data_IF_393617331345
#
_entry.id   IF_393617331345
#
_cell.length_a   1.000
_cell.length_b   1.000
_cell.length_c   1.000
_cell.angle_alpha   90.00
_cell.angle_beta   90.00
_cell.angle_gamma   90.00
#
_symmetry.space_group_name_H-M   'P 1'
#
loop_
_entity.id
_entity.type
_entity.pdbx_description
1 polymer ?
#
# COMPACT_ATOMS: atom_id res chain seq x y z
N UNK A 1 -5.14 18.38 0.59
CA UNK A 1 -4.46 17.36 1.32
C UNK A 1 -5.34 15.78 2.01
N UNK A 2 -4.51 14.92 2.50
CA UNK A 2 -5.18 14.13 2.85
C UNK A 2 -4.58 13.77 4.15
N UNK A 3 -5.08 13.01 5.15
CA UNK A 3 -4.53 12.51 6.02
C UNK A 3 -4.88 10.84 5.80
N UNK A 4 -4.11 9.78 6.44
CA UNK A 4 -4.10 8.17 5.89
C UNK A 4 -3.55 7.69 6.95
N UNK A 5 -4.51 6.64 7.31
CA UNK A 5 -4.71 6.05 8.73
C UNK A 5 -4.48 4.60 7.80
N UNK A 6 -3.16 3.45 8.32
CA UNK A 6 -2.50 2.75 7.56
C UNK A 6 -2.24 1.46 8.64
N UNK A 7 -1.66 0.22 8.38
CA UNK A 7 -0.87 -0.24 9.04
C UNK A 7 -0.50 -1.25 8.42
N UNK A 8 0.26 -2.12 8.71
CA UNK A 8 1.39 -3.02 8.09
C UNK A 8 0.64 -4.54 8.73
N UNK A 9 0.47 -5.76 7.99
CA UNK A 9 0.55 -6.69 8.43
C UNK A 9 1.52 -7.74 7.53
N UNK A 10 2.10 -9.06 8.43
CA UNK A 10 3.14 -9.99 7.77
C UNK A 10 2.28 -10.27 6.96
N UNK A 11 3.42 -10.39 5.58
CA UNK A 11 3.10 -11.63 4.61
C UNK A 11 3.17 -12.81 4.49
N UNK A 12 2.21 -13.40 4.86
CA UNK A 12 2.44 -15.50 5.03
C UNK A 12 2.36 -16.04 3.86
N UNK A 13 2.01 -15.31 2.40
CA UNK A 13 2.77 -15.59 0.92
C UNK A 13 4.01 -16.12 1.30
N UNK A 14 5.24 -15.28 2.08
CA UNK A 14 6.32 -14.94 1.95
C UNK A 14 6.75 -15.86 3.74
N UNK A 15 6.96 -17.40 3.57
CA UNK A 15 7.25 -18.23 5.02
C UNK A 15 9.11 -18.00 5.06
N UNK A 16 9.65 -17.78 3.89
CA UNK A 16 10.96 -17.93 3.87
C UNK A 16 11.71 -16.74 4.37
N UNK A 17 10.32 -15.41 5.29
CA UNK A 17 11.03 -14.16 5.83
C UNK A 17 10.21 -14.56 7.07
N UNK A 18 10.06 -15.58 7.72
CA UNK A 18 9.71 -15.74 9.04
C UNK A 18 10.10 -14.81 10.04
N UNK A 19 11.70 -15.11 10.01
CA UNK A 19 12.92 -14.44 10.65
C UNK A 19 12.80 -13.46 10.73
N UNK A 20 12.55 -12.46 9.64
CA UNK A 20 12.57 -11.18 9.42
C UNK A 20 11.58 -10.35 10.12
N UNK A 21 10.11 -11.04 10.66
CA UNK A 21 9.03 -10.71 11.33
C UNK A 21 9.15 -10.23 12.78
N UNK A 22 9.70 -9.66 12.38
CA UNK A 22 10.09 -8.05 13.63
C UNK A 22 9.41 -6.96 14.06
N UNK A 23 8.27 -7.03 14.56
CA UNK A 23 7.27 -5.29 14.56
C UNK A 23 8.05 -4.42 15.20
N UNK A 24 9.01 -4.51 16.07
CA UNK A 24 9.83 -3.14 16.81
C UNK A 24 10.79 -2.74 15.56
N UNK A 25 11.53 -3.63 14.86
CA UNK A 25 12.31 -3.32 13.73
C UNK A 25 11.60 -2.71 13.06
N UNK A 26 10.47 -3.13 11.91
CA UNK A 26 9.96 -2.67 11.00
C UNK A 26 9.06 -1.06 11.23
N UNK A 27 8.46 -1.32 12.43
CA UNK A 27 8.17 0.21 13.00
C UNK A 27 8.43 1.30 12.72
N UNK A 28 9.99 0.96 14.10
CA UNK A 28 10.57 1.93 14.15
C UNK A 28 11.19 2.98 12.99
N UNK A 29 11.33 1.98 11.84
CA UNK A 29 12.35 1.91 10.81
C UNK A 29 10.93 2.80 9.79
N UNK A 30 9.58 2.30 9.73
CA UNK A 30 8.47 3.17 9.31
C UNK A 30 8.16 4.00 9.62
N UNK A 31 8.27 4.78 11.18
CA UNK A 31 8.09 5.88 11.74
C UNK A 31 9.30 6.84 11.26
N UNK A 32 10.12 6.41 11.70
CA UNK A 32 11.69 7.24 11.42
C UNK A 32 11.97 7.67 9.91
N UNK A 33 11.33 7.01 8.94
CA UNK A 33 11.31 7.24 7.54
C UNK A 33 9.70 8.41 7.04
N UNK A 34 8.58 7.57 7.50
CA UNK A 34 7.82 9.08 7.56
C UNK A 34 8.29 10.40 7.83
N UNK A 35 9.06 10.64 9.34
CA UNK A 35 9.37 11.39 9.46
C UNK A 35 10.61 12.66 9.09
N UNK A 36 11.07 11.52 8.00
CA UNK A 36 12.06 12.21 6.97
C UNK A 36 11.43 12.51 5.72
N UNK A 37 10.07 12.12 5.63
CA UNK A 37 9.17 12.66 4.12
C UNK A 37 9.32 11.20 3.08
N UNK A 38 9.81 9.98 3.60
CA UNK A 38 9.62 9.08 2.99
C UNK A 38 11.00 8.82 2.34
N UNK A 39 11.06 6.92 1.81
CA UNK A 39 12.58 6.49 1.43
C UNK A 39 12.66 7.27 -0.30
N UNK A 40 11.43 6.93 -0.52
CA UNK A 40 11.44 7.70 -2.48
C UNK A 40 10.41 8.58 -2.63
N UNK A 41 10.85 9.06 -3.98
CA UNK A 41 10.01 10.03 -4.38
C UNK A 41 8.44 9.93 -4.15
N UNK A 42 7.56 10.79 -3.35
CA UNK A 42 5.70 10.37 -3.41
C UNK A 42 5.57 10.85 -5.15
N UNK A 43 4.47 10.30 -5.16
CA UNK A 43 3.75 10.45 -6.39
C UNK A 43 1.87 10.34 -6.60
N UNK A 44 1.41 11.53 -6.35
CA UNK A 44 0.07 11.69 -6.60
C UNK A 44 -0.97 11.00 -7.87
N UNK A 45 -0.55 9.53 -7.99
CA UNK A 45 -1.56 8.99 -9.09
C UNK A 45 -0.35 8.76 -10.73
N UNK A 46 0.57 9.66 -10.76
CA UNK A 46 0.99 10.14 -12.06
C UNK A 46 2.84 10.55 -11.74
N UNK A 47 3.68 10.12 -12.36
CA UNK A 47 4.81 10.95 -12.05
C UNK A 47 4.98 12.25 -12.46
N UNK A 48 4.17 13.11 -12.93
CA UNK A 48 3.99 14.89 -13.20
C UNK A 48 3.59 15.44 -12.09
N UNK A 49 2.98 14.39 -11.02
CA UNK A 49 2.21 14.84 -9.74
C UNK A 49 3.05 14.68 -8.55
N UNK A 50 3.98 15.15 -8.63
CA UNK A 50 5.12 14.83 -7.46
C UNK A 50 4.59 15.75 -6.06
N UNK A 51 4.46 14.94 -4.57
CA UNK A 51 3.64 15.36 -4.11
C UNK A 51 5.24 14.93 -2.46
N UNK A 52 4.79 15.41 -1.06
CA UNK A 52 5.35 14.81 -0.04
C UNK A 52 4.47 14.45 0.64
N UNK A 53 5.03 13.70 2.03
CA UNK A 53 4.24 13.34 3.00
C UNK A 53 4.95 13.33 4.65
N UNK A 54 4.25 13.91 5.58
CA UNK A 54 4.51 14.26 7.16
C UNK A 54 3.94 13.39 8.03
N UNK A 55 4.69 13.10 9.02
CA UNK A 55 3.56 12.93 10.07
C UNK A 55 2.82 13.32 10.78
N UNK A 56 1.28 13.30 10.85
CA UNK A 56 0.19 13.84 11.40
C UNK A 56 -0.01 12.94 12.26
N UNK A 57 -1.17 13.46 13.01
CA UNK A 57 -2.39 12.91 13.83
C UNK A 57 -3.14 12.70 13.31
N UNK A 58 -3.81 11.67 13.06
CA UNK A 58 -5.41 11.16 12.05
C UNK A 58 -6.49 11.73 13.07
N UNK A 59 -7.11 12.86 11.82
CA UNK A 59 -8.35 13.35 12.41
C UNK A 59 -8.23 14.59 13.41
N UNK A 60 -6.74 14.94 13.10
CA UNK A 60 -6.55 16.25 13.56
C UNK A 60 -6.95 17.83 12.33
N UNK A 61 -7.50 18.73 12.84
CA UNK A 61 -7.71 19.38 11.77
C UNK A 61 -8.92 19.79 11.76
N UNK A 62 -9.94 20.65 10.93
CA UNK A 62 -11.17 20.44 10.50
C UNK A 62 -11.51 20.47 8.82
N UNK A 63 -11.88 19.22 8.55
CA UNK A 63 -12.11 18.75 7.08
C UNK A 63 -13.11 19.86 6.67
N UNK A 64 -12.91 20.38 4.98
CA UNK A 64 -13.78 20.68 4.28
C UNK A 64 -14.86 20.24 4.08
N UNK A 65 -15.55 18.99 4.44
CA UNK A 65 -16.37 18.23 4.13
C UNK A 65 -17.14 17.80 5.44
N UNK A 66 -16.47 18.36 6.60
CA UNK A 66 -17.25 18.15 7.93
C UNK A 66 -18.68 18.84 8.11
N UNK A 67 -19.55 17.94 8.24
CA UNK A 67 -21.00 17.63 8.13
C UNK A 67 -21.62 17.98 6.96
N UNK A 68 -20.79 17.64 5.78
CA UNK A 68 -22.03 17.30 4.45
C UNK A 68 -22.59 16.17 4.26
N UNK A 69 -22.01 15.06 5.58
CA UNK A 69 -23.13 13.61 5.28
C UNK A 69 -21.97 12.85 4.68
N UNK A 70 -23.34 12.24 3.45
CA UNK A 70 -22.47 11.13 3.07
C UNK A 70 -22.51 11.46 1.54
N UNK A 71 -21.22 11.41 0.40
CA UNK A 71 -21.17 11.59 -0.60
C UNK A 71 -20.58 10.36 -1.13
N UNK A 72 -21.14 9.98 -2.23
CA UNK A 72 -21.37 8.27 -3.20
C UNK A 72 -20.64 8.88 -4.51
N UNK A 73 -19.15 7.95 -4.15
CA UNK A 73 -18.26 8.32 -5.26
C UNK A 73 -18.72 7.11 -6.78
N UNK A 74 -19.71 6.49 -6.13
CA UNK A 74 -19.79 4.92 -7.03
C UNK A 74 -18.85 3.94 -7.14
N UNK A 75 -18.58 3.37 -8.25
CA UNK A 75 -17.88 2.19 -8.33
C UNK A 75 -16.19 2.70 -8.74
N UNK A 76 -15.39 2.35 -7.91
CA UNK A 76 -14.21 2.65 -8.11
C UNK A 76 -13.03 1.22 -7.93
N UNK A 77 -11.68 1.81 -8.34
CA UNK A 77 -11.02 0.92 -8.54
C UNK A 77 -10.46 0.53 -7.17
N UNK A 78 -10.18 -0.44 -6.64
CA UNK A 78 -9.98 -0.91 -5.08
C UNK A 78 -8.09 -1.32 -5.34
N UNK A 79 -7.74 -2.10 -5.89
CA UNK A 79 -6.70 -2.96 -6.45
C UNK A 79 -6.97 -3.95 -7.48
N UNK A 80 -5.57 -4.74 -7.46
CA UNK A 80 -5.10 -5.21 -8.12
C UNK A 80 -5.08 -7.15 -6.81
N UNK A 81 -5.89 -8.16 -7.25
CA UNK A 81 -5.47 -9.56 -7.06
C UNK A 81 -4.09 -9.63 -7.82
N UNK A 82 -3.19 -9.95 -7.27
CA UNK A 82 -1.78 -10.84 -7.88
C UNK A 82 -1.61 -12.12 -7.71
N UNK A 83 -1.00 -13.24 -8.32
CA UNK A 83 -1.44 -14.64 -8.35
C UNK A 83 -0.73 -14.79 -6.82
N UNK A 84 0.58 -14.42 -6.76
CA UNK A 84 1.20 -14.73 -5.42
C UNK A 84 0.34 -14.57 -4.13
N UNK A 85 -0.35 -13.28 -4.23
CA UNK A 85 -1.89 -12.78 -3.40
C UNK A 85 -2.84 -13.95 -3.29
N UNK A 86 -3.54 -14.82 -4.79
CA UNK A 86 -4.72 -15.29 -4.39
C UNK A 86 -4.21 -17.03 -4.48
N UNK A 87 -2.72 -17.14 -5.21
CA UNK A 87 -2.43 -18.63 -5.47
C UNK A 87 -2.66 -19.11 -6.59
N UNK A 88 -3.51 -18.47 -7.77
CA UNK A 88 -4.04 -18.50 -8.75
C UNK A 88 -3.37 -17.85 -9.99
N UNK A 89 -2.98 -18.77 -11.58
CA UNK A 89 -2.02 -17.86 -12.20
C UNK A 89 -2.73 -16.71 -12.97
N UNK A 90 -3.82 -15.46 -12.27
CA UNK A 90 -4.84 -14.94 -13.02
C UNK A 90 -4.33 -13.45 -12.31
N UNK A 91 -4.62 -12.26 -12.74
CA UNK A 91 -5.15 -11.19 -12.45
C UNK A 91 -6.34 -10.55 -12.75
N UNK A 92 -6.94 -10.06 -11.35
CA UNK A 92 -8.39 -9.77 -11.06
C UNK A 92 -7.87 -7.89 -10.40
N UNK A 93 -8.85 -7.50 -11.56
CA UNK A 93 -8.97 -5.87 -10.52
C UNK A 93 -10.38 -6.13 -9.79
N UNK A 94 -10.40 -5.74 -8.48
CA UNK A 94 -10.98 -5.48 -7.45
C UNK A 94 -11.42 -4.03 -7.38
N UNK A 95 -12.64 -3.73 -7.78
CA UNK A 95 -14.16 -2.55 -7.48
C UNK A 95 -14.64 -2.30 -6.48
N UNK A 96 -14.56 -1.44 -5.57
CA UNK A 96 -15.30 -1.25 -4.50
C UNK A 96 -16.83 -0.01 -4.61
N UNK A 97 -17.71 -0.08 -3.85
CA UNK A 97 -18.27 1.34 -3.95
C UNK A 97 -18.25 2.18 -3.01
N UNK A 98 -17.31 2.94 -3.59
CA UNK A 98 -16.45 4.15 -2.58
C UNK A 98 -17.68 5.08 -1.88
N UNK A 99 -17.34 5.62 -0.82
CA UNK A 99 -18.07 6.57 -0.27
C UNK A 99 -17.21 7.48 0.78
N UNK A 100 -17.25 8.34 1.01
CA UNK A 100 -17.32 9.27 2.12
C UNK A 100 -18.69 9.99 2.63
N UNK A 101 -17.98 9.92 4.63
CA UNK A 101 -18.63 10.56 5.80
C UNK A 101 -18.08 11.66 6.09
N UNK A 102 -18.35 12.82 6.31
CA UNK A 102 -17.76 13.87 6.35
C UNK A 102 -16.32 13.64 6.58
N UNK A 103 -15.83 13.52 5.37
CA UNK A 103 -14.56 13.84 5.18
C UNK A 103 -13.82 12.41 5.52
N UNK A 104 -14.43 11.30 5.72
CA UNK A 104 -13.54 10.40 5.80
C UNK A 104 -14.07 9.08 4.38
N UNK A 105 -13.24 8.87 3.95
CA UNK A 105 -13.54 7.41 3.50
C UNK A 105 -12.33 6.02 4.38
N UNK A 106 -13.48 5.14 4.81
CA UNK A 106 -12.99 3.76 5.34
C UNK A 106 -12.96 2.79 3.82
N UNK A 107 -11.79 2.10 4.06
CA UNK A 107 -11.82 1.46 2.59
C UNK A 107 -11.96 -0.13 3.13
N UNK A 108 -12.46 -0.95 2.32
CA UNK A 108 -12.74 -2.26 2.62
C UNK A 108 -11.39 -3.18 2.33
N UNK A 109 -11.63 -4.21 3.80
CA UNK A 109 -9.95 -5.27 3.27
C UNK A 109 -10.38 -5.89 1.99
N UNK A 110 -9.42 -6.22 1.39
CA UNK A 110 -8.81 -6.61 -0.17
C UNK A 110 -10.26 -7.87 -0.14
N UNK A 111 -10.22 -8.60 0.60
CA UNK A 111 -10.59 -9.69 1.02
C UNK A 111 -12.10 -9.92 0.86
N UNK A 112 -12.67 -8.40 1.13
CA UNK A 112 -14.06 -7.99 1.46
C UNK A 112 -14.97 -7.49 0.25
N UNK A 113 -13.82 -7.22 -0.97
CA UNK A 113 -14.48 -6.66 -1.88
C UNK A 113 -14.99 -7.66 -2.94
N UNK A 114 -16.33 -7.09 -2.87
CA UNK A 114 -17.23 -8.01 -3.89
C UNK A 114 -17.32 -8.07 -5.32
N UNK A 115 -16.60 -6.78 -6.35
CA UNK A 115 -16.62 -7.11 -7.23
C UNK A 115 -15.33 -7.33 -7.72
N UNK A 116 -15.16 -8.46 -8.36
CA UNK A 116 -13.69 -8.83 -9.23
C UNK A 116 -13.90 -8.65 -10.82
N UNK A 117 -13.17 -8.22 -11.53
CA UNK A 117 -12.80 -8.16 -12.58
C UNK A 117 -11.92 -8.87 -13.89
N UNK A 118 -12.07 -10.39 -13.71
CA UNK A 118 -10.39 -11.07 -14.80
C UNK A 118 -10.41 -10.37 -15.56
N UNK A 119 -8.87 -9.65 -15.40
CA UNK A 119 -8.03 -9.18 -16.59
C UNK A 119 -7.37 -9.90 -17.43
N UNK A 120 -6.46 -11.11 -17.00
CA UNK A 120 -5.77 -11.40 -17.90
C UNK A 120 -5.34 -12.49 -17.23
N UNK A 121 -4.52 -13.84 -17.65
CA UNK A 121 -3.53 -14.80 -17.15
C UNK A 121 -2.67 -14.10 -17.06
N UNK A 122 -1.81 -14.49 -15.54
CA UNK A 122 -0.37 -14.45 -15.21
C UNK A 122 0.18 -15.03 -14.07
N UNK A 123 1.17 -15.27 -14.45
CA UNK A 123 2.06 -16.10 -13.78
C UNK A 123 2.76 -15.83 -12.67
N UNK A 124 2.66 -16.30 -11.38
CA UNK A 124 3.56 -15.77 -10.14
C UNK A 124 4.99 -15.56 -10.25
N UNK A 125 5.49 -14.41 -10.32
CA UNK A 125 7.19 -14.24 -9.75
C UNK A 125 7.88 -14.35 -9.21
N UNK A 126 8.24 -15.33 -9.16
CA UNK A 126 9.65 -16.20 -7.97
C UNK A 126 10.22 -14.99 -7.26
N UNK A 127 10.70 -14.82 -6.20
CA UNK A 127 11.85 -13.78 -6.23
C UNK A 127 12.52 -14.86 -5.09
N UNK A 128 14.43 -14.87 -5.52
CA UNK A 128 15.51 -15.62 -4.83
C UNK A 128 16.56 -14.80 -4.50
N UNK A 129 16.96 -14.92 -3.03
CA UNK A 129 17.87 -14.05 -2.76
C UNK A 129 18.94 -14.57 -3.80
N UNK A 130 19.89 -13.50 -3.89
CA UNK A 130 21.48 -13.06 -4.87
C UNK A 130 20.83 -13.54 -6.75
N UNK A 131 19.31 -13.59 -7.11
CA UNK A 131 19.44 -13.27 -8.47
C UNK A 131 17.84 -11.90 -8.57
N UNK A 132 17.00 -12.08 -7.72
CA UNK A 132 16.07 -10.98 -8.04
C UNK A 132 15.72 -10.40 -7.02
N UNK A 133 16.28 -10.71 -5.33
CA UNK A 133 16.39 -9.95 -4.62
C UNK A 133 17.22 -10.05 -4.16
N UNK A 134 18.66 -8.43 -3.88
CA UNK A 134 19.23 -8.39 -2.94
C UNK A 134 18.82 -7.93 -1.85
N UNK A 135 20.50 -8.21 -1.09
CA UNK A 135 20.25 -7.76 0.71
C UNK A 135 20.89 -6.14 0.56
N UNK A 136 20.38 -5.46 1.60
CA UNK A 136 20.55 -4.12 1.74
C UNK A 136 22.21 -3.93 1.91
N UNK A 137 23.26 -4.45 2.31
CA UNK A 137 24.43 -4.76 2.40
C UNK A 137 25.21 -4.71 1.21
N UNK A 138 24.40 -5.57 0.25
CA UNK A 138 25.02 -5.84 -1.61
C UNK A 138 24.72 -4.58 -1.47
N UNK A 139 23.64 -3.97 -1.86
CA UNK A 139 23.01 -2.69 -2.36
C UNK A 139 23.86 -1.10 -1.97
N UNK A 140 24.37 -1.32 -0.54
CA UNK A 140 25.15 -0.01 0.09
C UNK A 140 26.12 -0.42 -0.73
N UNK A 141 27.00 -1.37 -0.81
CA UNK A 141 28.53 -1.55 -1.31
C UNK A 141 28.45 -1.63 -3.22
N UNK A 142 27.29 -1.37 -3.45
CA UNK A 142 27.44 -1.37 -5.67
C UNK A 142 27.16 0.76 -5.59
N UNK A 143 26.37 1.26 -4.14
CA UNK A 143 26.51 2.65 -4.80
C UNK A 143 27.80 3.86 -3.87
N UNK A 144 28.48 2.79 -2.88
CA UNK A 144 29.90 3.19 -2.63
C UNK A 144 30.88 3.00 -3.74
N UNK A 145 30.69 2.29 -4.69
CA UNK A 145 31.82 1.68 -5.88
C UNK A 145 31.29 2.70 -6.73
#
# INVERSE_FOLDING_TARGET
>A
EYQVRAHFEWNEHRPELTGDRNEAKHHIIAKRMLERGGRQDIFLGTRDCQGYVEPCKFDSGTSPYEGEGEIAFGLMFHGFDYPDEIGEDKLYARLTRSKMINGKIVFERPQNCSVRKFVRDMSKKTFSKDRNLLGVEIEETRLEA
#
